data_IF_297980603115
#
_entry.id   IF_297980603115
#
_cell.length_a   1.000
_cell.length_b   1.000
_cell.length_c   1.000
_cell.angle_alpha   90.00
_cell.angle_beta   90.00
_cell.angle_gamma   90.00
#
_symmetry.space_group_name_H-M   'P 1'
#
loop_
_entity.id
_entity.type
_entity.pdbx_description
1 polymer ?
#
# COMPACT_ATOMS: atom_id res chain seq x y z
N UNK A 1 9.51 2.17 -7.53
CA UNK A 1 10.51 2.07 -6.58
C UNK A 1 11.39 1.58 -7.03
N UNK A 2 12.78 1.35 -7.79
CA UNK A 2 13.10 0.14 -8.22
C UNK A 2 14.64 0.38 -7.23
N UNK A 3 14.72 1.46 -6.57
CA UNK A 3 16.33 1.65 -6.01
C UNK A 3 16.25 1.24 -4.29
N UNK A 4 14.70 1.19 -3.92
CA UNK A 4 14.15 1.13 -2.91
C UNK A 4 14.03 -0.67 -2.82
N UNK A 5 13.69 -1.19 -3.78
CA UNK A 5 13.56 -2.63 -3.97
C UNK A 5 15.11 -3.24 -4.18
N UNK A 6 16.03 -2.75 -5.01
CA UNK A 6 17.43 -2.95 -4.78
C UNK A 6 18.30 -3.18 -3.54
N UNK A 7 17.70 -1.75 -2.71
CA UNK A 7 18.17 -1.98 -1.63
C UNK A 7 18.15 -2.88 -0.34
N UNK A 8 16.15 -3.04 -0.31
CA UNK A 8 15.90 -4.04 0.58
C UNK A 8 16.24 -5.53 0.17
N UNK A 9 16.43 -5.87 -0.93
CA UNK A 9 16.73 -7.48 -1.99
C UNK A 9 18.43 -7.42 -1.42
N UNK A 10 18.67 -6.48 -1.60
CA UNK A 10 20.68 -6.37 -0.61
C UNK A 10 20.74 -6.66 0.89
N UNK A 11 19.84 -6.84 1.15
CA UNK A 11 19.54 -6.51 3.09
C UNK A 11 19.98 -5.10 3.32
N UNK A 12 20.34 -3.94 2.36
CA UNK A 12 20.48 -2.47 2.54
C UNK A 12 19.32 -1.55 3.15
N UNK A 13 19.88 -0.49 4.28
CA UNK A 13 18.73 0.42 4.84
C UNK A 13 18.39 1.22 3.73
N UNK A 14 17.30 1.46 3.80
CA UNK A 14 16.62 3.15 2.59
C UNK A 14 17.23 3.78 3.53
N UNK A 15 17.39 4.78 2.54
CA UNK A 15 17.79 6.36 3.15
C UNK A 15 16.48 7.22 4.14
N UNK A 16 17.08 7.33 5.40
CA UNK A 16 15.85 7.94 6.28
C UNK A 16 14.83 9.01 5.67
N UNK A 17 15.30 10.00 4.85
CA UNK A 17 14.68 11.21 3.87
C UNK A 17 13.41 10.39 3.13
N UNK A 18 13.56 8.79 2.75
CA UNK A 18 12.47 8.49 1.87
C UNK A 18 10.72 8.34 2.94
N UNK A 19 10.08 8.71 2.52
CA UNK A 19 8.63 8.85 3.00
C UNK A 19 8.01 7.29 2.95
N UNK A 20 9.10 6.76 2.67
CA UNK A 20 8.51 5.24 2.63
C UNK A 20 9.17 4.28 4.00
N UNK A 21 10.37 5.10 4.79
CA UNK A 21 11.21 4.68 5.81
C UNK A 21 10.35 4.51 7.28
N UNK A 22 9.27 5.19 7.16
CA UNK A 22 8.01 5.33 8.09
C UNK A 22 7.19 4.48 8.42
N UNK A 23 7.00 3.86 6.70
CA UNK A 23 6.00 2.58 6.59
C UNK A 23 7.20 0.75 7.08
N UNK A 24 8.01 1.14 7.73
CA UNK A 24 9.00 -0.16 7.52
C UNK A 24 9.05 -0.81 6.62
N UNK A 25 9.62 -1.21 5.20
CA UNK A 25 8.87 -1.83 4.23
C UNK A 25 10.18 -2.68 3.91
N UNK A 26 9.30 -3.99 3.46
CA UNK A 26 10.58 -5.11 3.49
C UNK A 26 9.78 -5.62 1.61
N UNK A 27 10.47 -6.50 1.49
CA UNK A 27 10.53 -7.28 0.90
C UNK A 27 9.77 -8.97 0.81
N UNK A 28 8.33 -9.14 0.26
CA UNK A 28 8.25 -10.04 1.01
C UNK A 28 8.69 -11.66 -0.38
N UNK A 29 8.32 -12.84 0.29
CA UNK A 29 8.66 -14.32 -0.42
C UNK A 29 8.24 -14.18 -2.05
N UNK A 30 7.28 -13.28 -2.59
CA UNK A 30 6.92 -13.14 -4.07
C UNK A 30 7.69 -11.77 -5.06
N UNK A 31 8.79 -11.10 -3.85
CA UNK A 31 9.33 -10.39 -4.27
C UNK A 31 8.72 -8.75 -3.95
N UNK A 32 7.61 -9.03 -3.65
CA UNK A 32 6.43 -7.45 -3.25
C UNK A 32 7.01 -6.54 -2.37
N UNK A 33 7.07 -5.34 -2.80
CA UNK A 33 7.29 -3.97 -1.75
C UNK A 33 6.08 -4.19 -0.49
N UNK A 34 6.22 -4.61 0.77
CA UNK A 34 5.08 -4.31 1.69
C UNK A 34 5.48 -3.60 2.81
N UNK A 35 4.28 -3.28 3.66
CA UNK A 35 4.37 -2.42 4.72
C UNK A 35 4.97 -3.73 6.04
N UNK A 36 5.51 -3.22 6.77
CA UNK A 36 6.00 -3.81 7.97
C UNK A 36 5.60 -2.75 9.31
N UNK A 37 5.72 -3.77 10.73
CA UNK A 37 5.80 -2.75 11.47
C UNK A 37 4.25 -3.11 12.61
N UNK A 38 3.93 -1.92 13.00
CA UNK A 38 3.02 -1.76 14.60
C UNK A 38 1.81 -3.23 14.66
N UNK A 39 1.38 -3.89 13.34
CA UNK A 39 -0.14 -4.49 13.88
C UNK A 39 0.67 -6.46 13.35
N UNK A 40 1.83 -6.24 13.58
CA UNK A 40 2.48 -7.96 12.81
C UNK A 40 2.21 -8.81 14.20
N UNK A 41 1.69 -8.37 15.57
CA UNK A 41 1.25 -9.08 16.87
C UNK A 41 0.01 -9.43 16.37
N UNK A 42 -0.84 -8.91 15.83
CA UNK A 42 -2.69 -8.90 15.61
C UNK A 42 -2.90 -10.82 14.93
N UNK A 43 -4.31 -10.76 15.66
CA UNK A 43 -4.45 -12.18 14.72
C UNK A 43 -5.31 -11.82 13.15
N UNK A 44 -5.16 -10.61 12.62
CA UNK A 44 -5.21 -10.31 11.27
C UNK A 44 -4.79 -11.05 10.16
N UNK A 45 -5.15 -11.15 8.74
CA UNK A 45 -4.63 -12.49 7.94
C UNK A 45 -3.11 -11.55 7.71
N UNK A 46 -2.27 -12.00 6.76
CA UNK A 46 -0.60 -11.62 6.75
C UNK A 46 -1.26 -10.15 5.47
N UNK A 47 -1.52 -9.96 4.66
CA UNK A 47 -2.28 -9.10 3.75
C UNK A 47 -2.56 -7.60 4.47
N UNK A 48 -3.28 -8.31 5.32
CA UNK A 48 -3.97 -6.97 6.24
C UNK A 48 -2.94 -6.34 7.09
N UNK A 49 -2.46 -7.19 7.60
CA UNK A 49 -0.69 -6.96 8.20
C UNK A 49 0.49 -6.10 7.40
N UNK A 50 0.44 -6.68 6.52
CA UNK A 50 1.84 -6.47 5.57
C UNK A 50 0.84 -6.00 3.90
N UNK A 51 0.15 -4.88 4.13
CA UNK A 51 -0.81 -4.61 2.85
C UNK A 51 0.39 -4.28 1.59
N UNK A 52 0.13 -4.61 0.45
CA UNK A 52 1.44 -4.16 -0.83
C UNK A 52 1.26 -2.71 -1.14
N UNK A 53 2.46 -1.90 -0.72
CA UNK A 53 2.93 -0.45 -1.17
C UNK A 53 2.57 -0.24 -2.59
N UNK A 54 1.79 0.21 -3.36
CA UNK A 54 1.50 1.02 -3.89
C UNK A 54 1.98 1.95 -4.47
N UNK A 55 2.60 2.56 -5.76
CA UNK A 55 3.12 3.23 -6.26
C UNK A 55 2.45 4.80 -6.55
N UNK A 56 2.65 6.01 -6.26
CA UNK A 56 2.00 7.46 -6.50
C UNK A 56 1.16 7.24 -7.61
N UNK A 57 0.00 7.79 -7.71
CA UNK A 57 -0.63 8.09 -9.06
C UNK A 57 -0.59 7.73 -10.09
N UNK A 58 0.07 6.16 -10.12
CA UNK A 58 -0.23 5.20 -11.27
C UNK A 58 -1.31 5.04 -12.02
N UNK A 59 -1.46 4.65 -13.10
CA UNK A 59 -2.91 4.20 -13.84
C UNK A 59 -3.55 3.23 -13.58
N UNK A 60 -2.92 1.77 -12.81
CA UNK A 60 -3.35 0.74 -12.34
C UNK A 60 -3.86 1.23 -10.88
N UNK A 61 -3.13 1.93 -9.46
CA UNK A 61 -3.56 2.40 -8.53
C UNK A 61 -5.21 3.27 -8.67
N UNK A 62 -5.15 4.30 -9.58
CA UNK A 62 -6.82 4.60 -9.84
C UNK A 62 -7.70 3.45 -10.41
N UNK A 63 -7.35 2.99 -11.41
CA UNK A 63 -8.09 1.50 -11.85
C UNK A 63 -8.75 0.84 -10.84
N UNK A 64 -7.75 0.31 -9.92
CA UNK A 64 -8.08 -0.11 -8.91
C UNK A 64 -9.13 0.70 -7.61
N UNK A 65 -8.74 1.57 -7.63
CA UNK A 65 -9.64 2.47 -6.73
C UNK A 65 -11.39 2.85 -7.70
N UNK A 66 -10.94 2.63 -8.96
CA UNK A 66 -12.23 2.99 -9.86
C UNK A 66 -13.39 1.39 -9.65
N UNK A 67 -12.59 0.65 -9.63
CA UNK A 67 -12.89 -0.90 -9.87
C UNK A 67 -13.39 -1.26 -8.11
N UNK A 68 -12.99 -1.12 -7.26
CA UNK A 68 -13.21 -0.77 -5.57
C UNK A 68 -14.83 -0.28 -5.69
N UNK A 69 -14.16 0.53 -5.57
CA UNK A 69 -15.90 1.80 -5.65
C UNK A 69 -16.95 1.02 -6.10
N UNK A 70 -16.71 0.67 -7.71
CA UNK A 70 -17.92 0.15 -8.49
C UNK A 70 -18.56 -0.97 -7.94
N UNK A 71 -17.64 -2.17 -6.61
CA UNK A 71 -17.86 -3.35 -6.24
C UNK A 71 -18.90 -2.99 -5.30
N UNK A 72 -18.25 -2.01 -4.57
CA UNK A 72 -18.20 -1.36 -3.34
C UNK A 72 -19.89 -0.94 -3.16
N UNK A 73 -20.49 -0.64 -4.65
CA UNK A 73 -21.97 0.33 -4.66
C UNK A 73 -21.74 1.67 -4.84
N UNK A 74 -20.49 2.54 -5.29
CA UNK A 74 -20.74 3.86 -5.13
C UNK A 74 -20.05 4.63 -3.80
N UNK A 75 -19.36 3.29 -2.89
CA UNK A 75 -18.99 4.26 -1.53
C UNK A 75 -18.52 4.85 -1.30
N UNK A 76 -18.31 5.87 -0.20
CA UNK A 76 -17.86 7.00 -0.38
C UNK A 76 -16.65 6.42 0.55
N UNK A 77 -15.27 7.65 0.11
CA UNK A 77 -14.26 8.02 -0.06
C UNK A 77 -13.46 7.40 1.07
N UNK A 78 -13.49 7.81 2.47
CA UNK A 78 -13.28 6.70 3.67
C UNK A 78 -13.59 5.50 3.71
N UNK A 79 -14.64 4.84 3.19
CA UNK A 79 -14.72 3.15 3.07
C UNK A 79 -14.01 2.79 1.99
N UNK A 80 -14.13 3.65 0.99
CA UNK A 80 -13.60 2.87 -0.59
C UNK A 80 -11.84 2.97 0.02
N UNK A 81 -11.42 3.73 0.61
CA UNK A 81 -9.92 3.87 1.20
C UNK A 81 -9.91 2.88 2.15
N UNK A 82 -10.56 2.70 3.06
CA UNK A 82 -10.65 1.71 3.76
C UNK A 82 -10.59 0.18 3.46
N UNK A 83 -11.34 -0.28 2.15
CA UNK A 83 -11.12 -1.59 1.60
C UNK A 83 -10.01 -1.75 0.62
N UNK A 84 -9.60 -0.86 0.19
CA UNK A 84 -7.97 -1.18 -0.33
C UNK A 84 -7.25 -1.10 0.53
N UNK A 85 -7.34 -0.53 1.84
CA UNK A 85 -5.97 -0.95 2.73
C UNK A 85 -6.17 -2.18 3.42
N UNK A 86 -7.19 -3.16 2.72
CA UNK A 86 -6.98 -4.46 3.17
C UNK A 86 -5.78 -5.02 2.81
N UNK A 87 -5.57 -4.86 1.45
CA UNK A 87 -4.25 -5.53 0.70
C UNK A 87 -3.39 -4.84 -0.10
N UNK A 88 -3.68 -3.43 0.34
CA UNK A 88 -2.85 -2.48 -0.20
C UNK A 88 -2.70 -0.76 0.06
N UNK A 89 -1.75 -0.56 0.53
CA UNK A 89 -0.70 0.69 0.93
C UNK A 89 -0.52 1.87 -0.13
N UNK A 90 -2.01 2.22 -0.81
CA UNK A 90 -1.56 3.17 -1.57
C UNK A 90 -0.94 4.29 -1.36
N UNK A 91 0.10 5.20 -1.49
CA UNK A 91 0.61 6.35 -1.44
C UNK A 91 -0.41 7.45 -1.77
N UNK A 92 -0.75 8.41 -0.99
CA UNK A 92 -1.69 9.64 -1.07
C UNK A 92 -3.10 8.67 -1.00
N UNK A 93 -3.66 7.96 -1.05
CA UNK A 93 -4.72 6.78 -0.99
C UNK A 93 -5.39 7.69 -0.77
N UNK A 94 -6.05 8.67 0.56
CA UNK A 94 -6.69 9.59 0.66
C UNK A 94 -7.06 10.53 -0.50
N UNK A 95 -6.31 10.95 -1.21
CA UNK A 95 -6.22 11.93 -2.45
C UNK A 95 -6.77 11.47 -3.74
N UNK A 96 -6.77 9.95 -3.40
CA UNK A 96 -6.93 9.17 -5.05
C UNK A 96 -8.88 8.63 -4.62
N UNK A 97 -9.08 8.50 -3.19
CA UNK A 97 -10.18 8.03 -3.03
C UNK A 97 -11.17 9.28 -3.44
N UNK A 98 -11.16 10.58 -2.92
CA UNK A 98 -11.50 11.46 -3.22
C UNK A 98 -11.52 11.91 -4.64
N UNK A 99 -11.19 11.97 -5.44
CA UNK A 99 -10.94 11.86 -6.95
C UNK A 99 -11.64 11.17 -7.91
N UNK A 100 -11.74 9.43 -6.91
CA UNK A 100 -13.06 8.06 -7.85
C UNK A 100 -13.59 8.67 -7.32
N UNK A 101 -14.39 8.82 -5.81
CA UNK A 101 -15.53 8.99 -5.55
C UNK A 101 -16.01 10.57 -5.79
#
# INVERSE_FOLDING_TARGET
>A
FPEVVLKLRAGKQIQVSSKLLALNPFIDEKGLLRVGGRIQNSKMTFEFKHPIILPLDNRFTRLLFEREHRRLLHVGPQALLYSIRENYWPLKGKSIARKVV
#
